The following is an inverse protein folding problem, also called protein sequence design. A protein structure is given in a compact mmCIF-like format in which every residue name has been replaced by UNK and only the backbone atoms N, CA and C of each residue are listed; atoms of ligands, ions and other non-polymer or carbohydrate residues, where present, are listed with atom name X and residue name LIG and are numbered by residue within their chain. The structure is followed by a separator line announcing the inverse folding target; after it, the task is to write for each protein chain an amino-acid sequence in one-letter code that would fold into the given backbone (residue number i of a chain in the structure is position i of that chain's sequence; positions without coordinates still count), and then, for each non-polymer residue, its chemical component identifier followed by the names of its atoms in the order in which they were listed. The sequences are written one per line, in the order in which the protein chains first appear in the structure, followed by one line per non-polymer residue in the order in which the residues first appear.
data_IF_500921334086
#
_entry.id   IF_500921334086
#
_cell.length_a   1.000
_cell.length_b   1.000
_cell.length_c   1.000
_cell.angle_alpha   90.00
_cell.angle_beta   90.00
_cell.angle_gamma   90.00
#
_symmetry.space_group_name_H-M   'P 1'
#
loop_
_entity.id
_entity.type
_entity.pdbx_description
1 polymer ?
#
# COMPACT_ATOMS: atom_id res chain seq x y z
N UNK A 1 -0.25 -22.68 10.62
CA UNK A 1 -0.40 -21.19 9.73
C UNK A 1 0.26 -20.85 8.46
N UNK A 2 -0.76 -20.11 7.60
CA UNK A 2 -0.17 -20.52 6.14
C UNK A 2 0.69 -18.76 6.11
N UNK A 3 1.83 -18.37 5.95
CA UNK A 3 2.46 -17.40 5.31
C UNK A 3 2.66 -17.30 3.55
N UNK A 4 2.33 -15.92 3.10
CA UNK A 4 2.29 -15.63 1.91
C UNK A 4 3.65 -14.59 1.47
N UNK A 5 4.27 -14.73 0.73
CA UNK A 5 5.33 -13.77 0.54
C UNK A 5 4.98 -12.77 -0.63
N UNK A 6 5.43 -11.20 -0.80
CA UNK A 6 5.17 -11.14 -2.25
C UNK A 6 6.48 -11.04 -3.09
N UNK A 7 5.46 -11.50 -4.52
CA UNK A 7 6.25 -11.45 -5.75
C UNK A 7 6.75 -10.39 -6.17
N UNK A 8 7.70 -9.36 -6.25
CA UNK A 8 7.91 -8.50 -6.60
C UNK A 8 8.04 -8.03 -7.89
N UNK A 9 8.16 -9.04 -8.73
CA UNK A 9 8.70 -8.53 -10.37
C UNK A 9 6.64 -8.61 -11.08
N UNK A 10 5.65 -8.86 -9.75
CA UNK A 10 4.33 -9.12 -10.46
C UNK A 10 3.92 -8.27 -9.82
N UNK A 11 4.36 -7.18 -8.94
CA UNK A 11 3.55 -6.15 -7.46
C UNK A 11 4.07 -4.85 -7.70
N UNK A 12 2.63 -4.24 -7.68
CA UNK A 12 3.38 -2.55 -7.56
C UNK A 12 2.41 -1.65 -6.76
N UNK A 13 2.80 -0.91 -6.21
CA UNK A 13 2.05 0.17 -5.15
C UNK A 13 2.66 1.38 -5.84
N UNK A 14 1.39 1.92 -6.24
CA UNK A 14 0.86 3.04 -6.75
C UNK A 14 0.46 4.39 -6.18
N UNK A 15 0.28 5.37 -6.48
CA UNK A 15 -0.46 6.42 -5.86
C UNK A 15 -0.73 7.75 -6.81
N UNK A 16 -2.26 8.40 -6.78
CA UNK A 16 -2.67 9.41 -7.66
C UNK A 16 -3.07 10.47 -6.75
N UNK A 17 -2.47 11.54 -6.69
CA UNK A 17 -2.62 12.87 -6.39
C UNK A 17 -3.50 13.83 -7.31
N UNK A 18 -4.63 14.20 -7.17
CA UNK A 18 -4.35 15.80 -7.81
C UNK A 18 -3.95 17.09 -7.58
N UNK A 19 -4.04 17.30 -8.50
CA UNK A 19 -2.86 18.89 -8.78
C UNK A 19 -3.81 19.99 -9.31
N UNK A 20 -3.43 20.90 -8.57
CA UNK A 20 -4.63 21.96 -9.17
C UNK A 20 -5.76 22.06 -9.18
N UNK A 21 -6.64 20.99 -8.87
CA UNK A 21 -8.14 20.36 -9.44
C UNK A 21 -8.42 20.04 -10.58
N UNK A 22 -7.15 20.21 -11.61
CA UNK A 22 -7.59 19.74 -13.30
C UNK A 22 -6.59 18.69 -13.44
N UNK A 23 -5.26 18.20 -12.61
CA UNK A 23 -5.19 17.11 -13.11
C UNK A 23 -4.23 16.63 -12.51
N UNK A 24 -3.97 15.02 -12.73
CA UNK A 24 -3.26 14.42 -11.43
C UNK A 24 -1.87 13.90 -11.75
N UNK A 25 -1.18 13.85 -10.81
CA UNK A 25 0.18 13.64 -10.24
C UNK A 25 -0.06 11.45 -10.23
N UNK A 26 0.80 11.02 -11.25
CA UNK A 26 0.41 9.51 -10.57
C UNK A 26 1.87 9.41 -10.36
N UNK A 27 2.43 8.61 -9.24
CA UNK A 27 3.51 7.68 -9.13
C UNK A 27 3.52 6.59 -7.86
N UNK A 28 4.48 5.86 -7.79
CA UNK A 28 4.67 4.56 -7.24
C UNK A 28 6.17 4.84 -6.05
N UNK A 29 6.07 3.27 -5.18
CA UNK A 29 7.66 3.24 -5.02
C UNK A 29 7.69 1.50 -5.36
N UNK A 30 8.78 1.97 -5.44
CA UNK A 30 9.75 0.88 -6.00
C UNK A 30 10.16 -0.27 -5.14
N UNK A 31 10.53 0.06 -3.93
CA UNK A 31 10.64 -0.61 -2.82
C UNK A 31 10.15 -0.94 -1.55
N UNK A 32 9.14 -1.78 -1.63
CA UNK A 32 7.96 -2.25 -0.84
C UNK A 32 8.27 -3.75 -0.65
N UNK A 33 7.38 -3.82 0.57
CA UNK A 33 6.54 -5.56 0.97
C UNK A 33 5.70 -5.60 1.60
N UNK A 34 5.02 -6.44 1.56
CA UNK A 34 3.94 -7.61 1.95
C UNK A 34 3.90 -8.87 2.82
N UNK A 35 4.17 -8.66 3.93
CA UNK A 35 3.90 -9.90 4.58
C UNK A 35 1.83 -9.91 5.24
N UNK A 36 1.76 -11.12 4.70
CA UNK A 36 0.47 -11.76 5.18
C UNK A 36 0.30 -13.41 5.56
N UNK A 37 0.19 -13.54 6.96
CA UNK A 37 0.21 -14.79 7.73
C UNK A 37 -1.09 -14.76 7.96
N UNK A 38 -2.06 -16.41 7.85
CA UNK A 38 -3.16 -16.43 7.83
C UNK A 38 -3.64 -17.90 8.89
N UNK A 39 -3.91 -18.18 10.17
CA UNK A 39 -3.88 -19.60 10.89
C UNK A 39 -5.10 -20.22 9.76
N UNK A 40 -6.11 -20.31 9.08
CA UNK A 40 -6.79 -20.95 8.18
C UNK A 40 -6.94 -20.41 6.86
N UNK A 41 -7.21 -20.92 6.20
CA UNK A 41 -7.60 -20.60 4.50
C UNK A 41 -8.72 -19.19 4.61
N UNK A 42 -9.08 -18.70 5.26
CA UNK A 42 -10.30 -17.67 5.41
C UNK A 42 -9.25 -16.46 5.23
N UNK A 43 -9.18 -15.75 4.36
CA UNK A 43 -9.02 -14.49 4.14
C UNK A 43 -8.97 -13.22 5.43
N UNK A 44 -10.53 -13.89 5.89
CA UNK A 44 -10.85 -13.01 6.89
C UNK A 44 -10.29 -12.63 8.40
N UNK A 45 -8.78 -14.18 8.05
CA UNK A 45 -8.44 -14.34 9.82
C UNK A 45 -6.93 -14.45 9.35
N UNK A 46 -6.80 -13.54 8.31
CA UNK A 46 -5.14 -13.12 7.85
C UNK A 46 -4.82 -11.99 8.62
N UNK A 47 -3.65 -11.53 8.85
CA UNK A 47 -2.91 -10.15 9.25
C UNK A 47 -2.36 -9.84 8.28
N UNK A 48 -2.27 -8.86 7.68
CA UNK A 48 -1.33 -8.14 6.54
C UNK A 48 -0.36 -6.90 7.15
N UNK A 49 0.95 -7.10 6.95
CA UNK A 49 1.48 -6.59 7.48
C UNK A 49 2.42 -5.65 5.82
N UNK A 50 2.34 -3.95 5.84
CA UNK A 50 3.10 -3.45 4.90
C UNK A 50 3.76 -2.38 4.95
N UNK A 51 4.47 -2.66 4.28
CA UNK A 51 5.72 -1.62 4.44
C UNK A 51 6.08 -0.86 2.54
N UNK A 52 6.19 0.37 2.87
CA UNK A 52 7.60 0.75 1.65
C UNK A 52 8.38 1.26 2.20
N UNK A 53 9.48 1.15 1.28
CA UNK A 53 10.80 3.24 1.80
C UNK A 53 10.24 4.22 1.22
N UNK A 54 9.93 4.97 1.28
CA UNK A 54 9.41 6.24 1.61
C UNK A 54 10.39 6.60 0.33
N UNK A 55 11.59 6.30 0.35
CA UNK A 55 12.81 7.30 0.00
C UNK A 55 12.80 6.50 -1.72
N UNK A 56 11.77 5.56 -2.38
CA UNK A 56 12.02 4.97 -3.33
C UNK A 56 10.70 5.46 -4.25
N UNK A 57 10.41 6.70 -3.75
CA UNK A 57 9.36 7.39 -4.97
C UNK A 57 9.54 7.71 -5.68
N UNK A 58 8.52 7.53 -6.72
CA UNK A 58 8.84 7.91 -8.27
C UNK A 58 7.69 8.75 -8.73
N UNK A 59 8.13 9.70 -9.26
CA UNK A 59 6.51 10.08 -10.66
C UNK A 59 7.38 10.60 -11.78
N UNK A 60 8.71 9.89 -12.05
CA UNK A 60 9.39 10.22 -13.20
C UNK A 60 9.68 11.33 -13.41
N UNK A 61 10.02 12.72 -12.42
CA UNK A 61 10.41 13.54 -12.94
C UNK A 61 11.33 13.90 -11.39
N UNK A 62 12.93 14.01 -11.54
CA UNK A 62 13.26 14.09 -10.70
C UNK A 62 13.22 15.08 -9.62
N UNK A 63 12.95 16.90 -10.06
CA UNK A 63 13.09 17.82 -9.07
C UNK A 63 11.60 17.54 -8.16
N UNK A 64 10.66 17.10 -9.12
CA UNK A 64 9.70 16.71 -8.26
C UNK A 64 9.42 15.56 -7.00
N UNK A 65 10.81 14.47 -7.54
CA UNK A 65 10.68 12.99 -6.44
C UNK A 65 11.75 14.20 -5.40
N UNK A 66 12.59 15.18 -5.27
CA UNK A 66 13.71 15.44 -4.51
C UNK A 66 12.46 15.99 -3.70
N UNK A 67 11.62 17.07 -4.35
CA UNK A 67 11.27 17.85 -3.21
C UNK A 67 9.70 17.02 -2.49
N UNK A 68 8.90 16.00 -2.87
CA UNK A 68 8.67 14.96 -2.30
C UNK A 68 9.11 14.15 -1.53
N UNK A 69 10.25 14.44 -1.16
CA UNK A 69 11.43 13.71 -0.50
C UNK A 69 11.43 14.37 0.92
N UNK A 70 11.83 15.59 0.18
CA UNK A 70 12.03 16.79 1.77
C UNK A 70 10.77 16.81 2.62
N UNK A 71 11.08 17.40 3.48
CA UNK A 71 10.48 17.72 4.88
C UNK A 71 8.93 18.79 4.43
N UNK A 72 8.89 18.93 3.71
CA UNK A 72 7.45 19.60 3.07
C UNK A 72 6.83 18.43 2.73
N UNK A 73 7.16 17.25 2.74
CA UNK A 73 6.41 16.26 2.04
C UNK A 73 6.52 14.86 3.37
N UNK A 74 7.46 13.67 2.70
CA UNK A 74 7.67 12.42 3.26
C UNK A 74 8.48 12.28 4.04
N UNK A 75 9.41 13.88 4.22
CA UNK A 75 10.51 13.63 5.34
C UNK A 75 11.74 12.21 5.31
N UNK A 76 11.77 12.06 3.95
CA UNK A 76 12.30 10.54 3.87
C UNK A 76 13.40 10.20 4.57
N UNK A 77 14.67 11.78 4.97
CA UNK A 77 15.44 11.07 6.01
C UNK A 77 14.72 10.85 7.14
N UNK A 78 14.20 11.44 7.71
CA UNK A 78 13.84 11.28 9.46
C UNK A 78 12.49 10.17 9.36
N UNK A 79 11.79 9.94 8.30
CA UNK A 79 10.46 8.64 7.89
C UNK A 79 10.56 8.21 7.08
N UNK A 80 11.70 7.18 6.82
CA UNK A 80 12.03 6.41 5.45
C UNK A 80 11.01 4.94 5.17
N UNK A 81 9.76 5.14 6.48
CA UNK A 81 8.97 3.46 6.06
C UNK A 81 7.46 4.72 6.19
N UNK A 82 6.68 4.05 5.11
CA UNK A 82 5.29 4.03 5.40
C UNK A 82 4.41 2.65 5.31
N UNK A 83 4.05 2.23 6.66
CA UNK A 83 3.49 1.48 7.29
C UNK A 83 2.04 1.20 7.53
N UNK A 84 1.52 0.05 6.91
CA UNK A 84 0.57 -0.42 7.27
C UNK A 84 0.01 -1.72 7.81
N UNK A 85 -0.84 -1.97 8.89
CA UNK A 85 -1.24 -2.78 9.47
C UNK A 85 -2.13 -3.37 9.55
N UNK A 86 -3.06 -4.19 9.66
CA UNK A 86 -4.05 -4.63 9.34
C UNK A 86 -4.83 -4.97 10.77
N UNK A 87 -6.27 -4.64 10.96
CA UNK A 87 -6.71 -5.16 11.88
C UNK A 87 -7.88 -6.01 12.24
N UNK A 88 -8.87 -5.95 10.79
CA UNK A 88 -10.04 -6.68 10.54
C UNK A 88 -10.12 -6.76 9.21
N UNK A 89 -10.54 -7.87 8.81
CA UNK A 89 -10.87 -7.85 7.34
C UNK A 89 -12.23 -8.53 7.07
N UNK A 90 -13.14 -7.72 6.27
CA UNK A 90 -14.57 -8.25 6.26
C UNK A 90 -14.85 -8.67 4.67
N UNK A 91 -15.81 -9.58 4.40
CA UNK A 91 -16.22 -9.61 3.05
C UNK A 91 -17.35 -8.51 2.79
N UNK A 92 -17.12 -7.88 2.01
CA UNK A 92 -18.09 -7.24 1.58
C UNK A 92 -19.02 -7.43 -0.16
N UNK A 93 -18.57 -8.31 -0.66
CA UNK A 93 -19.34 -9.13 -1.46
C UNK A 93 -18.46 -10.36 -2.31
N UNK A 94 -18.50 -11.01 -3.12
CA UNK A 94 -18.18 -12.46 -3.90
C UNK A 94 -16.86 -12.11 -4.36
N UNK A 95 -15.53 -12.28 -4.29
CA UNK A 95 -14.07 -12.20 -4.00
C UNK A 95 -14.00 -10.55 -3.37
N UNK A 96 -14.58 -9.88 -2.90
CA UNK A 96 -14.38 -8.76 -1.87
C UNK A 96 -14.34 -8.56 -0.85
N UNK A 97 -13.46 -7.46 -0.14
CA UNK A 97 -13.27 -7.92 1.12
C UNK A 97 -12.95 -5.75 1.35
N UNK A 98 -13.18 -5.80 2.51
CA UNK A 98 -12.77 -4.43 3.34
C UNK A 98 -12.05 -4.39 4.40
N UNK A 99 -10.24 -4.09 4.59
CA UNK A 99 -9.49 -4.27 4.91
C UNK A 99 -9.51 -2.76 5.83
N UNK A 100 -9.94 -3.13 7.18
CA UNK A 100 -9.73 -1.65 8.08
C UNK A 100 -8.01 -2.05 8.83
N UNK A 101 -7.48 -0.94 9.53
CA UNK A 101 -6.22 -1.36 9.67
C UNK A 101 -5.29 0.24 9.88
N UNK A 102 -4.27 -0.16 10.69
CA UNK A 102 -3.61 1.63 10.93
C UNK A 102 -2.53 1.69 9.70
N UNK A 103 -2.73 2.89 9.15
CA UNK A 103 -1.50 3.79 8.15
C UNK A 103 -0.62 4.54 9.06
N UNK A 104 0.63 4.36 8.96
CA UNK A 104 1.12 5.26 9.96
C UNK A 104 2.11 6.04 8.31
N UNK A 105 2.37 7.27 8.48
CA UNK A 105 2.86 7.58 7.47
C UNK A 105 3.61 8.83 8.22
N UNK A 106 4.78 9.39 7.93
CA UNK A 106 5.85 10.36 8.75
C UNK A 106 5.17 9.71 10.57
N UNK A 107 5.11 10.67 11.22
CA UNK A 107 4.89 9.54 13.03
C UNK A 107 3.30 10.31 13.00
N UNK A 108 2.71 9.74 12.28
CA UNK A 108 1.08 10.09 12.21
C UNK A 108 0.34 8.31 11.60
N UNK A 109 -0.24 7.86 12.62
CA UNK A 109 -1.22 6.56 12.42
C UNK A 109 -2.11 7.22 12.64
N UNK A 110 -3.05 6.62 11.67
CA UNK A 110 -4.59 6.85 11.94
C UNK A 110 -5.20 5.85 11.16
N UNK A 111 -6.41 4.92 11.45
CA UNK A 111 -6.94 4.12 10.87
C UNK A 111 -7.94 4.49 9.58
N UNK A 112 -7.33 3.29 8.28
CA UNK A 112 -7.96 3.59 7.31
C UNK A 112 -8.77 2.10 6.79
N UNK A 113 -9.34 2.42 5.88
CA UNK A 113 -10.31 1.37 5.02
C UNK A 113 -9.40 1.18 3.81
N UNK A 114 -9.03 -0.19 3.01
CA UNK A 114 -9.09 -0.58 2.12
C UNK A 114 -9.92 -1.64 1.57
N UNK A 115 -10.57 -1.25 -0.26
CA UNK A 115 -11.10 -1.91 -0.58
C UNK A 115 -9.96 -3.47 -1.33
N UNK A 116 -9.93 -4.58 -1.13
CA UNK A 116 -9.36 -5.28 -1.69
C UNK A 116 -10.70 -6.30 -2.61
N UNK A 117 -10.12 -6.79 -3.67
CA UNK A 117 -10.35 -6.98 -4.50
C UNK A 117 -9.60 -8.47 -4.77
N UNK A 118 -10.21 -10.04 -4.90
CA UNK A 118 -9.24 -11.08 -4.83
C UNK A 118 -9.36 -11.35 -6.30
N UNK A 119 -8.20 -11.63 -7.14
CA UNK A 119 -8.41 -12.05 -8.46
C UNK A 119 -8.17 -13.39 -9.08
N UNK A 120 -8.03 -14.28 -7.75
CA UNK A 120 -8.07 -15.46 -7.89
C UNK A 120 -6.46 -16.20 -7.75
N UNK A 121 -6.59 -17.49 -7.98
CA UNK A 121 -5.12 -17.76 -7.83
C UNK A 121 -4.68 -19.05 -9.43
N UNK A 122 -3.52 -18.79 -9.49
CA UNK A 122 -2.47 -19.75 -10.16
C UNK A 122 -1.63 -20.64 -10.02
N UNK A 123 -1.33 -21.88 -11.18
CA UNK A 123 0.48 -21.99 -10.58
C UNK A 123 1.07 -21.93 -11.63
N UNK A 124 2.20 -21.30 -11.19
CA UNK A 124 3.15 -21.44 -12.14
C UNK A 124 4.43 -21.85 -12.76
N UNK A 125 5.08 -21.80 -13.45
CA UNK A 125 5.84 -23.18 -13.99
C UNK A 125 6.80 -23.54 -13.17
N UNK A 126 7.19 -23.31 -12.19
CA UNK A 126 7.72 -23.71 -10.78
C UNK A 126 6.96 -24.61 -9.86
N UNK A 127 5.82 -24.81 -9.89
CA UNK A 127 4.50 -25.52 -9.27
C UNK A 127 4.06 -24.93 -7.75
N UNK A 128 4.74 -23.20 -7.90
CA UNK A 128 4.02 -22.66 -6.78
C UNK A 128 2.75 -22.08 -7.46
N UNK A 129 1.62 -21.79 -6.41
CA UNK A 129 0.52 -20.89 -6.29
C UNK A 129 0.68 -19.46 -5.96
N UNK A 130 0.62 -18.74 -6.92
CA UNK A 130 0.07 -17.70 -7.14
C UNK A 130 -1.22 -16.82 -6.65
N UNK A 131 -1.61 -15.51 -5.81
CA UNK A 131 -2.75 -15.34 -5.52
C UNK A 131 -2.41 -14.09 -5.59
N UNK A 132 -3.63 -13.19 -6.59
CA UNK A 132 -3.51 -11.93 -7.20
C UNK A 132 -4.68 -11.16 -6.16
N UNK A 133 -4.34 -10.11 -5.74
CA UNK A 133 -4.99 -9.02 -5.13
C UNK A 133 -4.84 -7.57 -5.86
N UNK A 134 -6.00 -6.98 -5.58
CA UNK A 134 -5.61 -5.62 -6.09
C UNK A 134 -6.17 -4.78 -4.53
N UNK A 135 -5.60 -3.93 -4.05
CA UNK A 135 -6.18 -3.08 -3.07
C UNK A 135 -6.43 -1.38 -3.49
N UNK A 136 -7.26 -0.85 -2.91
CA UNK A 136 -7.36 0.22 -3.23
C UNK A 136 -8.07 1.17 -2.40
N UNK A 137 -7.38 2.37 -2.05
CA UNK A 137 -7.86 3.14 -0.72
C UNK A 137 -7.90 4.73 -1.02
N UNK A 138 -8.82 5.69 -0.56
CA UNK A 138 -8.01 6.88 -0.40
C UNK A 138 -8.01 7.72 1.27
N UNK A 139 -6.99 8.45 1.00
CA UNK A 139 -6.59 8.85 2.14
C UNK A 139 -6.63 10.79 2.38
N UNK A 140 -7.05 11.64 3.12
CA UNK A 140 -6.44 13.04 3.17
C UNK A 140 -5.21 13.10 3.37
N UNK A 141 -4.33 13.64 2.42
CA UNK A 141 -3.02 13.22 2.96
C UNK A 141 -2.21 14.93 4.36
N UNK A 142 -3.43 15.44 4.49
CA UNK A 142 -3.19 16.26 5.20
C UNK A 142 -3.64 16.16 6.64
N UNK A 143 -4.29 15.02 6.65
CA UNK A 143 -4.27 14.29 8.01
C UNK A 143 -3.40 13.82 8.47
N UNK A 144 -2.34 13.25 7.35
CA UNK A 144 -0.58 13.02 7.83
C UNK A 144 0.47 13.73 7.36
N UNK A 145 0.18 14.88 7.57
CA UNK A 145 1.18 16.10 7.44
C UNK A 145 1.97 16.02 6.25
N UNK A 146 1.20 15.70 5.22
CA UNK A 146 1.70 15.31 3.76
C UNK A 146 1.09 17.00 3.27
N UNK A 147 1.83 17.92 2.84
CA UNK A 147 1.22 19.33 2.63
C UNK A 147 1.15 19.59 1.20
N UNK A 148 0.24 20.31 0.84
CA UNK A 148 0.02 20.93 -0.80
C UNK A 148 0.29 21.52 -1.00
N UNK A 149 0.92 22.52 -2.32
CA UNK A 149 0.56 23.54 -2.53
C UNK A 149 -1.10 23.83 -2.99
#
# INVERSE_FOLDING_TARGET
MNTYKLDPSHSYVGFKVKHMMITYVNGNFTEFDIKMTAPTDNICDANIDFYCNTNSISTNIKDRDDHLKSDDFFDCEKYPSLIFKSKNIEKSDENKYKIGGDLTIKNITLPIYLDCKYNGSNVDIYNKTKYGFELFGKINRNDFGLRSE
#
